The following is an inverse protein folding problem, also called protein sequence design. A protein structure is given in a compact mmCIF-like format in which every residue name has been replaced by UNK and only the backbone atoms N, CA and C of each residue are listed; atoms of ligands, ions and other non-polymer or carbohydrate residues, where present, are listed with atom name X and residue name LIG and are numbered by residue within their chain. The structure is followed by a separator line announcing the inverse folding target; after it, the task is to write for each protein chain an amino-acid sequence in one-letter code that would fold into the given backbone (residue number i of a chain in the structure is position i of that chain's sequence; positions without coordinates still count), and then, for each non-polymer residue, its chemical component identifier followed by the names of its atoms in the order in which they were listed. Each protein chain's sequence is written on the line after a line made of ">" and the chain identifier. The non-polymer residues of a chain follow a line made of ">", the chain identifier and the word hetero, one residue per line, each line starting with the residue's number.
data_IF_582288796054
#
_entry.id   IF_582288796054
#
_cell.length_a   1.000
_cell.length_b   1.000
_cell.length_c   1.000
_cell.angle_alpha   90.00
_cell.angle_beta   90.00
_cell.angle_gamma   90.00
#
_symmetry.space_group_name_H-M   'P 1'
#
loop_
_entity.id
_entity.type
_entity.pdbx_description
1 polymer ?
#
# COMPACT_ATOMS: atom_id res chain seq x y z
N UNK A 1 -13.63 6.32 0.11
CA UNK A 1 -13.51 5.00 0.77
C UNK A 1 -11.57 4.75 0.07
N UNK A 2 -10.33 4.23 0.96
CA UNK A 2 -9.44 4.14 -0.02
C UNK A 2 -9.38 2.97 -0.86
N UNK A 3 -8.81 3.03 -1.66
CA UNK A 3 -8.47 2.37 -2.61
C UNK A 3 -7.27 1.71 -3.12
N UNK A 4 -6.83 0.49 -3.98
CA UNK A 4 -5.56 0.27 -4.16
C UNK A 4 -5.06 1.07 -4.96
N UNK A 5 -5.64 1.34 -5.83
CA UNK A 5 -5.03 2.28 -6.76
C UNK A 5 -4.56 4.10 -5.99
N UNK A 6 -4.96 4.22 -4.84
CA UNK A 6 -4.87 5.41 -4.40
C UNK A 6 -3.08 5.45 -4.00
N UNK A 7 -2.70 4.24 -3.42
CA UNK A 7 -1.70 3.30 -3.17
C UNK A 7 -0.50 3.05 -4.19
N UNK A 8 -0.95 2.73 -5.05
CA UNK A 8 -0.18 2.68 -6.46
C UNK A 8 0.13 4.30 -7.58
N UNK A 9 -1.06 5.26 -7.37
CA UNK A 9 -0.68 6.41 -7.83
C UNK A 9 0.20 6.98 -6.81
N UNK A 10 0.18 6.90 -5.62
CA UNK A 10 1.32 7.21 -4.62
C UNK A 10 2.64 7.08 -4.63
N UNK A 11 2.85 5.35 -5.23
CA UNK A 11 3.89 4.81 -6.05
C UNK A 11 4.82 5.59 -6.80
N UNK A 12 3.81 6.18 -7.99
CA UNK A 12 3.94 6.41 -9.64
C UNK A 12 4.65 7.88 -9.35
N UNK A 13 3.93 8.43 -7.99
CA UNK A 13 4.22 10.32 -8.05
C UNK A 13 5.61 10.49 -7.35
N UNK A 14 5.88 9.29 -5.96
CA UNK A 14 7.01 9.47 -5.93
C UNK A 14 8.20 9.10 -6.93
N UNK A 15 8.41 8.34 -7.37
CA UNK A 15 9.05 7.80 -8.38
C UNK A 15 9.32 9.39 -9.65
N UNK A 16 7.60 9.55 -9.91
CA UNK A 16 7.81 10.97 -10.94
C UNK A 16 8.76 12.17 -9.95
N UNK A 17 9.08 12.35 -8.73
CA UNK A 17 9.66 13.29 -7.66
C UNK A 17 8.18 14.24 -7.37
N UNK A 18 7.03 14.68 -7.75
CA UNK A 18 6.32 15.00 -7.76
C UNK A 18 5.69 14.87 -6.44
N UNK A 19 6.00 13.88 -5.70
CA UNK A 19 6.06 13.38 -3.90
C UNK A 19 7.30 14.04 -3.45
N UNK A 20 7.64 14.53 -2.85
CA UNK A 20 9.69 15.03 -2.22
C UNK A 20 9.27 13.52 -1.43
N UNK A 21 10.20 12.96 -1.08
CA UNK A 21 10.14 11.62 -0.44
C UNK A 21 11.85 11.27 -0.34
N UNK A 22 11.95 10.89 0.79
CA UNK A 22 13.54 10.25 1.28
C UNK A 22 14.08 9.32 0.56
N UNK A 23 14.97 8.72 0.09
CA UNK A 23 15.94 7.74 -0.80
C UNK A 23 14.91 6.69 -0.50
N UNK A 24 15.16 6.32 0.74
CA UNK A 24 14.32 4.40 0.72
C UNK A 24 12.69 4.24 0.47
N UNK A 25 12.15 5.68 0.48
CA UNK A 25 11.02 5.83 0.13
C UNK A 25 10.68 5.79 -1.41
N UNK A 26 11.76 6.44 -2.14
CA UNK A 26 11.84 6.35 -3.29
C UNK A 26 12.22 4.76 -4.03
N UNK A 27 12.70 4.56 -3.35
CA UNK A 27 13.89 2.86 -3.60
C UNK A 27 12.58 2.05 -3.75
N UNK A 28 11.83 2.00 -1.97
CA UNK A 28 10.56 1.37 -1.85
C UNK A 28 9.33 1.05 -3.02
N UNK A 29 9.07 2.68 -3.62
CA UNK A 29 7.89 2.93 -4.43
C UNK A 29 8.39 2.09 -5.99
N UNK A 30 9.52 2.35 -6.14
CA UNK A 30 10.07 1.89 -7.45
C UNK A 30 10.20 0.49 -7.32
N UNK A 31 10.93 -0.43 -6.61
CA UNK A 31 10.60 -1.79 -6.03
C UNK A 31 9.24 -2.23 -6.46
N UNK A 32 7.67 -1.41 -5.83
CA UNK A 32 6.85 -1.95 -5.98
C UNK A 32 5.91 -2.16 -7.22
N UNK A 33 6.56 -0.66 -7.83
CA UNK A 33 6.45 -0.62 -9.28
C UNK A 33 6.59 -1.79 -10.40
N UNK A 34 7.97 -2.06 -9.91
CA UNK A 34 8.75 -3.20 -10.67
C UNK A 34 8.24 -4.74 -10.05
N UNK A 35 7.86 -4.69 -8.72
CA UNK A 35 7.11 -5.95 -8.13
C UNK A 35 5.85 -6.24 -9.06
N UNK A 36 4.77 -5.46 -9.07
CA UNK A 36 3.71 -5.19 -10.26
C UNK A 36 4.45 -6.24 -11.52
N UNK A 37 5.02 -5.46 -12.26
CA UNK A 37 5.43 -5.64 -13.30
C UNK A 37 5.70 -6.71 -13.67
N UNK A 38 7.15 -7.17 -12.61
CA UNK A 38 8.12 -8.65 -12.91
C UNK A 38 7.74 -9.74 -12.09
N UNK A 39 6.99 -9.04 -10.70
CA UNK A 39 7.73 -9.96 -9.82
C UNK A 39 7.18 -10.97 -9.91
N UNK A 40 6.44 -11.75 -10.85
CA UNK A 40 5.96 -13.22 -11.18
C UNK A 40 7.25 -14.03 -11.64
N UNK A 41 8.01 -13.36 -12.52
CA UNK A 41 9.56 -13.79 -12.70
C UNK A 41 9.82 -14.12 -11.31
N UNK A 42 9.89 -14.36 -10.33
CA UNK A 42 10.46 -13.98 -8.60
C UNK A 42 9.20 -14.93 -7.78
N UNK A 43 7.87 -15.03 -8.63
CA UNK A 43 6.94 -15.94 -7.73
C UNK A 43 6.20 -15.16 -6.76
N UNK A 44 6.29 -13.89 -6.80
CA UNK A 44 5.40 -13.10 -6.10
C UNK A 44 4.29 -12.50 -7.03
N UNK A 45 3.18 -12.33 -6.10
CA UNK A 45 2.26 -12.01 -6.85
C UNK A 45 1.20 -10.91 -6.21
N UNK A 46 0.32 -9.97 -6.86
CA UNK A 46 -0.23 -9.14 -6.04
C UNK A 46 -1.70 -9.69 -6.04
N UNK A 47 -2.15 -9.55 -5.27
CA UNK A 47 -3.07 -9.45 -4.98
C UNK A 47 -4.26 -8.62 -4.26
N UNK A 48 -4.81 -7.90 -5.50
CA UNK A 48 -5.51 -6.99 -5.16
C UNK A 48 -6.97 -6.82 -4.31
N UNK A 49 -7.59 -8.11 -4.22
CA UNK A 49 -8.49 -8.59 -3.01
C UNK A 49 -8.07 -8.21 -1.68
N UNK A 50 -7.15 -9.10 -1.50
CA UNK A 50 -5.97 -9.30 -0.49
C UNK A 50 -5.95 -7.66 0.09
N UNK A 51 -5.17 -7.10 -0.65
CA UNK A 51 -4.86 -5.77 -0.65
C UNK A 51 -6.10 -4.36 -0.75
N UNK A 52 -7.18 -4.68 -1.26
CA UNK A 52 -8.27 -3.86 -0.78
C UNK A 52 -9.24 -4.39 0.45
N UNK A 53 -8.88 -5.55 1.28
CA UNK A 53 -8.99 -6.06 2.40
C UNK A 53 -9.04 -5.58 3.26
N UNK A 54 -7.32 -5.11 3.56
CA UNK A 54 -6.66 -4.18 4.74
C UNK A 54 -7.06 -2.88 4.28
N UNK A 55 -7.28 -2.38 3.52
CA UNK A 55 -7.84 -0.81 3.57
C UNK A 55 -9.67 -0.87 4.01
N UNK A 56 -10.24 -2.08 3.70
CA UNK A 56 -12.00 -2.22 4.40
C UNK A 56 -11.74 -2.64 5.68
N UNK A 57 -10.80 -3.14 6.56
CA UNK A 57 -10.66 -3.14 7.64
C UNK A 57 -10.18 -1.90 8.59
N UNK A 58 -9.40 -0.74 8.20
CA UNK A 58 -9.23 0.70 8.67
C UNK A 58 -10.19 1.47 8.88
N UNK A 59 -11.75 0.84 8.53
CA UNK A 59 -12.53 1.57 8.82
C UNK A 59 -13.47 0.97 10.00
N UNK A 60 -13.03 -0.04 10.96
CA UNK A 60 -13.13 -0.33 12.24
C UNK A 60 -11.72 0.00 13.32
N UNK A 61 -10.92 0.61 12.53
CA UNK A 61 -9.33 1.06 13.88
C UNK A 61 -9.62 2.33 14.52
N UNK A 62 -10.13 2.55 15.44
CA UNK A 62 -9.91 4.33 15.57
C UNK A 62 -9.06 4.58 16.09
N UNK A 63 -8.43 5.57 16.33
CA UNK A 63 -7.56 6.93 16.73
C UNK A 63 -7.69 6.26 18.20
N UNK A 64 -6.47 5.36 18.92
CA UNK A 64 -6.69 5.57 20.29
C UNK A 64 -6.45 6.50 21.30
N UNK A 65 -5.90 7.75 21.04
CA UNK A 65 -5.88 8.78 21.70
C UNK A 65 -5.71 10.29 20.86
N UNK A 66 -5.99 11.21 21.85
CA UNK A 66 -5.81 12.49 20.95
C UNK A 66 -7.24 13.22 20.55
N UNK A 67 -7.25 14.01 19.93
CA UNK A 67 -8.29 14.72 19.64
C UNK A 67 -9.89 13.91 18.95
N UNK A 68 -8.71 12.68 18.16
CA UNK A 68 -9.98 12.15 17.22
C UNK A 68 -10.09 10.69 17.63
N UNK A 69 -9.70 10.38 18.74
CA UNK A 69 -9.99 9.45 19.76
C UNK A 69 -11.72 8.89 19.57
N UNK A 70 -11.31 7.56 19.23
CA UNK A 70 -12.72 6.59 19.27
C UNK A 70 -12.90 7.15 17.51
N UNK A 71 -12.70 7.85 16.75
CA UNK A 71 -12.71 7.98 15.16
C UNK A 71 -12.14 7.19 14.21
N UNK A 72 -12.58 6.23 13.61
CA UNK A 72 -11.80 5.44 12.19
C UNK A 72 -10.85 6.18 11.64
N UNK A 73 -9.85 5.66 11.54
CA UNK A 73 -8.53 5.65 10.83
C UNK A 73 -8.57 6.29 9.66
N UNK A 74 -8.36 7.56 9.07
CA UNK A 74 -8.69 7.99 7.77
C UNK A 74 -7.21 8.15 6.76
N UNK A 75 -6.75 6.77 5.69
CA UNK A 75 -5.78 6.52 5.24
C UNK A 75 -5.45 7.55 4.34
N UNK A 76 -4.05 8.10 4.52
CA UNK A 76 -3.45 8.78 3.77
C UNK A 76 -2.72 7.78 2.31
N UNK A 77 -2.50 8.31 1.16
CA UNK A 77 -2.06 7.82 0.41
C UNK A 77 -0.39 6.94 0.26
N UNK A 78 -0.16 7.48 1.47
CA UNK A 78 1.40 6.96 1.60
C UNK A 78 1.02 5.62 3.31
N UNK A 79 -0.06 5.70 3.82
CA UNK A 79 -0.77 4.67 4.95
C UNK A 79 -0.92 3.61 3.76
N UNK A 80 -2.04 4.10 2.88
CA UNK A 80 -2.33 2.79 1.57
C UNK A 80 -1.73 1.67 0.81
N UNK A 81 -0.69 2.89 0.32
CA UNK A 81 0.49 2.01 -0.15
C UNK A 81 1.38 1.32 0.79
N UNK A 82 1.80 1.57 2.42
CA UNK A 82 2.54 0.47 3.43
C UNK A 82 1.40 -0.60 2.85
N UNK A 83 -0.13 -0.70 3.31
CA UNK A 83 -0.74 -1.59 3.61
C UNK A 83 -0.69 -2.56 2.13
N UNK A 84 -0.72 -1.72 1.30
CA UNK A 84 -0.88 -2.51 -0.41
C UNK A 84 0.09 -3.27 -0.37
N UNK A 85 1.40 -3.21 0.44
CA UNK A 85 3.05 -3.89 0.24
C UNK A 85 2.59 -4.92 0.98
N UNK A 86 2.07 -4.76 1.98
CA UNK A 86 2.30 -5.88 3.23
C UNK A 86 1.03 -6.93 3.00
N UNK A 87 -0.34 -6.38 2.43
CA UNK A 87 -1.04 -7.39 2.50
C UNK A 87 -1.34 -7.84 1.25
N UNK A 88 -0.91 -7.37 0.18
CA UNK A 88 -1.11 -7.44 -1.30
C UNK A 88 -0.21 -8.27 -2.34
N UNK A 89 1.00 -8.30 -1.33
CA UNK A 89 2.15 -9.05 -2.39
C UNK A 89 2.06 -10.54 -1.68
N UNK A 90 1.81 -11.92 -2.39
CA UNK A 90 1.94 -13.05 -2.05
C UNK A 90 2.64 -14.05 -2.63
N UNK A 91 3.17 -14.66 -1.52
CA UNK A 91 4.31 -16.19 -2.44
C UNK A 91 2.86 -17.35 -2.12
N UNK A 92 2.63 -17.49 -3.35
CA UNK A 92 1.52 -19.13 -3.23
C UNK A 92 2.37 -20.10 -2.80
N UNK A 93 1.53 -20.89 -1.53
CA UNK A 93 1.90 -21.99 -1.12
C UNK A 93 2.29 -23.40 -1.77
N UNK A 94 0.84 -23.30 -2.77
CA UNK A 94 0.57 -24.36 -3.64
C UNK A 94 0.50 -23.67 -4.74
N UNK A 95 1.00 -24.20 -6.45
CA UNK A 95 0.62 -23.90 -7.88
C UNK A 95 -0.96 -24.13 -8.38
#
# INVERSE_FOLDING_TARGET
>A
MAKVADGIRYAERVVAGEIVAGEFVRLACQRFLDDLKYGEERGIYFSEPRAQHILNFYKFVPHVKGALAGQPIELMDWHVFILINIFGFVIPLVN
#
